data_IF_534878529725
#
_entry.id   IF_534878529725
#
_cell.length_a   1.000
_cell.length_b   1.000
_cell.length_c   1.000
_cell.angle_alpha   90.00
_cell.angle_beta   90.00
_cell.angle_gamma   90.00
#
_symmetry.space_group_name_H-M   'P 1'
#
loop_
_entity.id
_entity.type
_entity.pdbx_description
1 polymer ?
#
# COMPACT_ATOMS: atom_id res chain seq x y z
N UNK A 1 -24.93 -17.38 4.90
CA UNK A 1 -24.36 -16.53 4.00
C UNK A 1 -23.10 -15.96 4.72
N UNK A 2 -22.58 -15.62 5.89
CA UNK A 2 -21.17 -15.78 6.42
C UNK A 2 -20.26 -16.55 5.19
N UNK A 3 -20.36 -17.24 5.57
CA UNK A 3 -19.34 -18.42 4.44
C UNK A 3 -19.24 -17.96 3.07
N UNK A 4 -20.19 -17.83 2.33
CA UNK A 4 -20.24 -17.11 1.15
C UNK A 4 -19.64 -15.47 0.89
N UNK A 5 -19.58 -15.00 1.74
CA UNK A 5 -18.92 -13.71 1.92
C UNK A 5 -17.65 -13.63 2.32
N UNK A 6 -17.03 -14.46 3.12
CA UNK A 6 -15.59 -15.18 3.51
C UNK A 6 -15.02 -15.63 2.01
N UNK A 7 -15.96 -16.42 1.93
CA UNK A 7 -15.37 -16.88 -0.02
C UNK A 7 -14.92 -15.75 -0.89
N UNK A 8 -16.53 -14.78 -0.98
CA UNK A 8 -15.42 -13.68 -2.01
C UNK A 8 -14.62 -13.28 -1.61
N UNK A 9 -14.78 -12.47 0.06
CA UNK A 9 -13.50 -11.74 -0.02
C UNK A 9 -12.11 -12.12 -0.21
N UNK A 10 -12.02 -13.64 -0.10
CA UNK A 10 -10.68 -14.02 0.18
C UNK A 10 -10.48 -14.15 -1.18
N UNK A 11 -11.20 -14.38 -2.43
CA UNK A 11 -11.10 -14.45 -3.99
C UNK A 11 -11.06 -13.18 -4.53
N UNK A 12 -11.25 -11.61 -4.17
CA UNK A 12 -11.12 -10.41 -4.34
C UNK A 12 -9.86 -10.19 -3.78
N UNK A 13 -9.30 -10.36 -2.47
CA UNK A 13 -7.96 -10.10 -1.99
C UNK A 13 -6.87 -11.16 -2.97
N UNK A 14 -7.53 -12.44 -2.98
CA UNK A 14 -6.27 -13.80 -4.23
C UNK A 14 -6.19 -12.51 -4.98
N UNK A 15 -7.06 -12.48 -6.16
CA UNK A 15 -6.96 -11.57 -7.22
C UNK A 15 -6.21 -10.46 -7.37
N UNK A 16 -6.51 -9.37 -6.38
CA UNK A 16 -5.78 -8.53 -5.89
C UNK A 16 -4.42 -8.22 -5.85
N UNK A 17 -3.89 -9.32 -4.82
CA UNK A 17 -2.64 -10.00 -4.39
C UNK A 17 -2.04 -10.59 -6.28
N UNK A 18 -2.37 -10.96 -6.74
CA UNK A 18 -1.98 -11.82 -8.20
C UNK A 18 -1.57 -10.67 -9.33
N UNK A 19 -2.76 -9.82 -9.21
CA UNK A 19 -2.55 -8.52 -10.06
C UNK A 19 -1.20 -7.80 -9.46
N UNK A 20 -1.22 -7.89 -8.07
CA UNK A 20 -0.31 -6.80 -7.71
C UNK A 20 0.95 -7.50 -7.93
N UNK A 21 1.09 -8.88 -7.85
CA UNK A 21 2.55 -9.77 -8.10
C UNK A 21 2.97 -9.67 -9.54
N UNK A 22 1.86 -9.85 -10.51
CA UNK A 22 2.01 -9.22 -11.98
C UNK A 22 2.60 -8.03 -12.24
N UNK A 23 2.25 -6.86 -11.55
CA UNK A 23 2.19 -5.41 -12.19
C UNK A 23 3.49 -5.47 -10.97
N UNK A 24 4.03 -5.83 -10.21
CA UNK A 24 5.79 -5.92 -9.65
C UNK A 24 6.48 -5.06 -10.38
N UNK A 25 7.09 -5.98 -11.31
CA UNK A 25 8.25 -5.46 -12.45
C UNK A 25 7.97 -4.33 -13.04
N UNK A 26 6.90 -4.17 -13.28
CA UNK A 26 6.52 -2.63 -14.00
C UNK A 26 6.66 -1.45 -13.27
N UNK A 27 6.17 -1.91 -12.01
CA UNK A 27 6.74 -0.96 -10.60
C UNK A 27 7.99 -0.95 -10.19
N UNK A 28 8.76 -1.73 -9.79
CA UNK A 28 10.07 -1.64 -9.87
C UNK A 28 10.88 -0.95 -10.51
N UNK A 29 10.17 -1.51 -12.38
CA UNK A 29 11.24 -0.33 -13.44
C UNK A 29 11.26 0.85 -13.58
N UNK A 30 9.81 1.11 -13.31
CA UNK A 30 9.48 2.62 -13.13
C UNK A 30 9.61 3.43 -11.87
N UNK A 31 9.52 2.52 -10.78
CA UNK A 31 10.69 3.48 -9.41
C UNK A 31 12.04 3.15 -9.46
N UNK A 32 12.64 2.90 -10.40
CA UNK A 32 14.23 3.00 -10.34
C UNK A 32 14.65 4.36 -11.46
N UNK A 33 13.87 4.00 -12.37
CA UNK A 33 14.14 5.28 -13.45
C UNK A 33 13.77 6.89 -12.95
N UNK A 34 13.36 7.07 -11.64
CA UNK A 34 12.86 8.10 -10.82
C UNK A 34 13.72 8.59 -10.52
N UNK A 35 13.96 10.04 -9.82
CA UNK A 35 15.31 10.85 -8.60
C UNK A 35 14.38 10.63 -7.92
N UNK A 36 15.26 10.61 -6.80
CA UNK A 36 15.12 10.37 -5.11
C UNK A 36 14.17 11.49 -4.84
N UNK A 37 14.13 12.76 -4.69
CA UNK A 37 13.40 13.07 -4.58
C UNK A 37 11.96 13.37 -4.99
N UNK A 38 11.52 12.85 -6.41
CA UNK A 38 10.37 12.33 -6.76
C UNK A 38 9.95 10.98 -5.98
N UNK A 39 10.46 10.51 -6.15
CA UNK A 39 10.21 8.61 -5.31
C UNK A 39 9.90 9.00 -3.88
N UNK A 40 10.55 9.96 -2.95
CA UNK A 40 9.84 10.40 -1.98
C UNK A 40 8.53 11.06 -2.13
N UNK A 41 8.71 11.96 -2.82
CA UNK A 41 7.05 12.28 -2.87
C UNK A 41 5.81 11.91 -3.15
N UNK A 42 5.98 10.55 -3.88
CA UNK A 42 5.02 9.91 -4.65
C UNK A 42 4.71 8.71 -3.26
N UNK A 43 6.39 8.31 -2.67
CA UNK A 43 5.40 7.77 -1.37
C UNK A 43 4.78 8.34 -0.41
N UNK A 44 4.96 9.33 0.02
CA UNK A 44 4.14 10.51 0.42
C UNK A 44 2.79 10.56 0.09
N UNK A 45 2.22 10.88 -0.87
CA UNK A 45 0.92 11.17 -1.23
C UNK A 45 0.71 9.80 -1.55
N UNK A 46 1.11 8.53 -1.86
CA UNK A 46 0.30 7.20 -2.15
C UNK A 46 0.30 7.07 -0.18
N UNK A 47 0.92 7.65 0.83
CA UNK A 47 0.90 7.00 2.17
C UNK A 47 -0.48 7.90 2.86
N UNK A 48 -0.99 9.53 2.16
CA UNK A 48 -1.59 9.90 2.60
C UNK A 48 -2.73 9.92 1.61
N UNK A 49 -3.14 9.54 0.20
CA UNK A 49 -4.33 8.77 -0.45
C UNK A 49 -4.73 7.27 0.78
N UNK A 50 -3.55 6.71 1.16
CA UNK A 50 -4.15 5.01 2.34
C UNK A 50 -4.79 5.95 2.94
N UNK A 51 -4.70 6.99 4.15
CA UNK A 51 -5.06 7.21 5.34
C UNK A 51 -6.41 7.73 4.35
N UNK A 52 -6.42 8.81 3.75
CA UNK A 52 -8.19 9.04 2.82
C UNK A 52 -8.46 8.07 2.70
N UNK A 53 -8.28 6.77 2.02
CA UNK A 53 -9.18 5.52 1.92
C UNK A 53 -9.55 4.81 3.58
N UNK A 54 -8.44 5.26 4.41
CA UNK A 54 -9.05 4.90 5.21
C UNK A 54 -10.43 5.60 6.08
N UNK A 55 -9.94 7.05 6.46
CA UNK A 55 -10.91 8.38 6.79
C UNK A 55 -12.23 8.07 5.75
N UNK A 56 -12.72 7.85 4.89
CA UNK A 56 -13.35 7.66 3.85
C UNK A 56 -14.40 6.34 4.14
N UNK A 57 -13.44 5.18 4.63
CA UNK A 57 -14.18 4.11 4.96
C UNK A 57 -14.93 3.98 6.15
N UNK A 58 -14.08 4.78 7.35
CA UNK A 58 -15.15 5.31 8.62
C UNK A 58 -16.35 5.93 8.53
N UNK A 59 -16.44 6.84 7.48
CA UNK A 59 -17.17 7.78 7.06
C UNK A 59 -18.39 6.80 6.69
N UNK A 60 -18.38 6.10 5.84
CA UNK A 60 -19.52 5.59 5.13
C UNK A 60 -19.90 4.50 6.04
N UNK A 61 -18.78 4.04 7.28
CA UNK A 61 -19.62 3.23 7.94
C UNK A 61 -20.25 3.49 9.17
N UNK A 62 -20.04 4.46 9.75
CA UNK A 62 -20.88 5.74 10.53
C UNK A 62 -21.72 6.21 10.10
N UNK A 63 -22.04 6.44 8.64
CA UNK A 63 -23.62 6.36 7.62
C UNK A 63 -24.61 5.47 7.77
N UNK A 64 -24.17 4.09 8.28
CA UNK A 64 -24.75 3.10 8.15
C UNK A 64 -23.95 2.04 7.75
N UNK A 65 -23.27 2.03 7.75
CA UNK A 65 -22.27 0.58 6.95
C UNK A 65 -22.41 0.08 8.31
N UNK A 66 -22.38 -0.06 9.35
CA UNK A 66 -21.81 -0.35 10.86
C UNK A 66 -23.48 -0.50 11.77
N UNK A 67 -23.95 -1.89 12.38
CA UNK A 67 -25.14 -1.56 12.93
C UNK A 67 -24.79 -2.71 14.27
N UNK A 68 -25.92 -2.51 15.09
CA UNK A 68 -26.11 -3.42 16.30
C UNK A 68 -25.35 -4.69 15.81
N UNK A 69 -25.62 -5.32 15.12
CA UNK A 69 -25.62 -6.43 14.93
C UNK A 69 -24.33 -6.67 14.36
N UNK A 70 -23.78 -5.83 13.59
CA UNK A 70 -22.36 -5.45 13.09
C UNK A 70 -22.53 -5.04 11.84
N UNK A 71 -21.51 -5.56 10.52
CA UNK A 71 -21.13 -4.86 9.40
C UNK A 71 -22.89 -5.13 8.56
N UNK A 72 -23.48 -4.74 7.92
CA UNK A 72 -23.95 -4.24 6.89
C UNK A 72 -23.32 -5.25 5.56
N UNK A 73 -24.73 -5.71 4.69
CA UNK A 73 -24.06 -6.20 3.69
C UNK A 73 -23.07 -5.06 2.67
N UNK A 74 -23.34 -3.93 2.50
CA UNK A 74 -23.11 -2.48 2.36
C UNK A 74 -21.55 -2.41 2.93
N UNK A 75 -21.77 -2.20 4.35
CA UNK A 75 -20.48 -1.71 4.96
C UNK A 75 -19.12 -2.96 4.69
N UNK A 76 -19.55 -4.45 5.13
CA UNK A 76 -19.31 -5.12 4.73
C UNK A 76 -18.05 -4.86 3.00
N UNK A 77 -19.14 -4.77 2.02
CA UNK A 77 -18.47 -4.63 0.92
C UNK A 77 -17.43 -3.50 0.69
N UNK A 78 -17.71 -2.24 0.99
CA UNK A 78 -17.09 -1.31 0.94
C UNK A 78 -15.29 -1.73 2.14
N UNK A 79 -16.12 -2.08 2.98
CA UNK A 79 -14.52 -2.62 4.02
C UNK A 79 -13.69 -3.11 3.53
N UNK A 80 -14.32 -4.46 2.77
CA UNK A 80 -13.26 -4.78 2.07
C UNK A 80 -12.66 -4.70 0.69
N UNK A 81 -13.42 -3.59 -0.06
CA UNK A 81 -12.45 -2.95 -1.19
C UNK A 81 -11.51 -2.06 -0.60
N UNK A 82 -11.97 -1.37 0.23
CA UNK A 82 -11.10 -0.20 1.02
C UNK A 82 -10.02 -0.82 1.84
N UNK A 83 -10.03 -2.22 2.63
CA UNK A 83 -8.96 -2.47 2.93
C UNK A 83 -7.63 -3.55 1.91
N UNK A 84 -8.65 -3.75 0.62
CA UNK A 84 -8.09 -4.41 -0.35
C UNK A 84 -6.42 -2.50 -1.57
N UNK A 85 -7.59 -2.18 -1.40
CA UNK A 85 -6.74 -0.54 -1.38
C UNK A 85 -5.98 0.27 -0.74
N UNK A 86 -5.98 0.19 0.83
CA UNK A 86 -5.59 0.52 2.09
C UNK A 86 -3.94 -0.11 1.66
N UNK A 87 -3.77 -1.36 1.66
CA UNK A 87 -2.53 -2.10 1.30
C UNK A 87 -2.40 -2.42 0.08
N UNK A 88 -2.74 -2.29 -0.91
CA UNK A 88 -2.33 -1.55 -2.29
C UNK A 88 -1.60 -0.31 -2.14
N UNK A 89 -2.08 0.56 -1.57
CA UNK A 89 -1.40 1.75 -1.13
C UNK A 89 0.20 1.77 -0.74
N UNK A 90 -0.06 1.25 0.34
CA UNK A 90 0.83 0.97 1.67
C UNK A 90 1.94 0.14 0.77
N UNK A 91 1.75 -0.68 0.08
CA UNK A 91 2.75 -1.83 -0.71
C UNK A 91 3.57 -0.80 -1.76
N UNK A 92 2.51 -0.06 -2.75
CA UNK A 92 3.19 0.76 -3.40
C UNK A 92 4.16 2.02 -2.91
N UNK A 93 3.65 2.23 -1.81
CA UNK A 93 4.31 3.73 -1.17
C UNK A 93 5.53 2.88 -0.73
N UNK A 94 5.94 1.57 -0.12
CA UNK A 94 6.83 0.77 0.40
C UNK A 94 8.28 0.77 -0.51
N UNK A 95 7.61 0.42 -2.00
CA UNK A 95 8.81 0.31 -2.97
C UNK A 95 9.88 1.74 -3.18
N UNK A 96 8.97 2.99 -3.01
CA UNK A 96 10.22 3.66 -3.17
C UNK A 96 10.89 4.25 -1.69
N UNK A 97 10.27 3.96 -0.84
CA UNK A 97 11.01 3.92 0.16
C UNK A 97 12.06 3.34 0.58
N UNK A 98 12.33 2.07 0.32
CA UNK A 98 12.99 0.97 0.40
C UNK A 98 14.39 1.02 -0.89
N UNK A 99 13.91 1.46 -2.01
CA UNK A 99 14.86 2.15 -2.99
C UNK A 99 15.63 3.35 -1.92
N UNK A 100 14.93 3.89 -1.74
CA UNK A 100 15.91 5.11 -1.09
C UNK A 100 16.66 4.80 0.39
N UNK A 101 16.05 4.26 1.20
CA UNK A 101 16.82 3.52 1.89
C UNK A 101 18.47 2.78 1.82
N UNK A 102 17.85 1.93 0.61
CA UNK A 102 18.80 1.11 0.62
C UNK A 102 20.34 1.64 -0.40
N UNK A 103 19.76 3.19 -1.07
CA UNK A 103 20.76 4.08 -1.77
C UNK A 103 21.46 4.79 -0.76
N UNK A 104 20.93 5.20 0.29
CA UNK A 104 21.25 5.97 1.57
C UNK A 104 22.43 5.03 2.59
N UNK A 105 21.96 3.89 2.33
CA UNK A 105 23.04 2.93 3.38
C UNK A 105 24.66 2.87 2.08
N UNK A 106 24.58 2.26 0.92
CA UNK A 106 25.55 2.54 0.16
C UNK A 106 26.47 3.28 -0.03
N UNK A 107 25.87 4.72 0.33
CA UNK A 107 26.57 6.05 0.19
C UNK A 107 26.97 6.21 1.54
N UNK A 108 26.84 5.63 2.31
CA UNK A 108 27.40 5.68 3.51
C UNK A 108 28.35 4.67 4.09
N UNK A 109 28.47 3.41 3.63
CA UNK A 109 29.80 2.40 3.05
C UNK A 109 30.80 2.75 2.39
N UNK A 110 30.22 4.06 1.22
CA UNK A 110 31.73 4.19 1.00
C UNK A 110 32.59 5.14 1.24
N UNK A 111 31.60 6.34 2.41
CA UNK A 111 32.26 7.70 2.82
C UNK A 111 33.26 6.80 4.50
N UNK A 112 32.85 5.90 4.34
CA UNK A 112 33.47 4.89 5.80
C UNK A 112 34.57 4.38 5.11
N UNK A 113 34.36 3.35 3.97
CA UNK A 113 36.02 3.05 3.48
C UNK A 113 36.80 3.94 2.97
N UNK A 114 36.69 5.10 2.23
CA UNK A 114 37.44 5.86 2.40
C UNK A 114 38.31 6.95 3.51
N UNK A 115 37.70 6.76 4.46
CA UNK A 115 38.07 7.95 5.62
C UNK A 115 39.64 6.69 6.17
N UNK A 116 39.01 5.18 6.32
CA UNK A 116 39.93 4.31 6.49
C UNK A 116 41.43 4.12 6.28
N UNK A 117 41.07 4.69 4.51
CA UNK A 117 42.82 4.60 3.45
C UNK A 117 43.43 5.83 3.50
N UNK A 118 43.00 6.94 4.21
CA UNK A 118 43.74 8.24 4.20
C UNK A 118 44.20 8.33 5.67
#
# INVERSE_FOLDING_TARGET
MFFVQLALTVLVWAATIVVMVRRRDRMMAAARAQTRGRRSLEAIGLLLASTVVLALTMLVLARGGLTKDGFTPFGWAVTALAGAAFVALQTMALVPLVLNAVTVDRAGSSDTEESHRT
#
